data_IF_656626863020
#
_entry.id   IF_656626863020
#
_cell.length_a   1.000
_cell.length_b   1.000
_cell.length_c   1.000
_cell.angle_alpha   90.00
_cell.angle_beta   90.00
_cell.angle_gamma   90.00
#
_symmetry.space_group_name_H-M   'P 1'
#
loop_
_entity.id
_entity.type
_entity.pdbx_description
1 polymer ?
#
# COMPACT_ATOMS: atom_id res chain seq x y z
N UNK A 1 8.62 -12.30 -14.09
CA UNK A 1 7.30 -12.62 -13.07
C UNK A 1 7.14 -11.38 -12.58
N UNK A 2 5.50 -11.99 -12.00
CA UNK A 2 4.46 -11.38 -11.86
C UNK A 2 4.42 -10.68 -10.65
N UNK A 3 4.92 -9.54 -10.22
CA UNK A 3 5.33 -8.66 -8.77
C UNK A 3 4.13 -7.65 -8.69
N UNK A 4 3.36 -7.66 -7.40
CA UNK A 4 2.74 -6.43 -7.03
C UNK A 4 3.44 -5.68 -6.27
N UNK A 5 3.15 -4.21 -6.21
CA UNK A 5 3.97 -3.58 -5.33
C UNK A 5 2.71 -2.73 -5.28
N UNK A 6 3.06 -2.82 -3.54
CA UNK A 6 1.67 -2.14 -2.37
C UNK A 6 2.55 -1.06 -1.41
N UNK A 7 1.99 0.14 -1.78
CA UNK A 7 2.14 1.30 -1.36
C UNK A 7 0.75 2.25 -1.32
N UNK A 8 1.19 3.07 0.24
CA UNK A 8 0.06 4.05 0.22
C UNK A 8 0.23 4.94 -0.65
N UNK A 9 1.38 5.66 -0.94
CA UNK A 9 1.62 6.38 -1.72
C UNK A 9 2.70 5.99 -3.21
N UNK A 10 2.22 6.86 -3.91
CA UNK A 10 2.76 6.57 -5.51
C UNK A 10 2.66 7.76 -6.19
N UNK A 11 3.70 8.23 -7.38
CA UNK A 11 3.54 9.31 -7.86
C UNK A 11 2.19 9.37 -8.67
N UNK A 12 1.49 10.81 -8.68
CA UNK A 12 2.37 11.82 -8.97
C UNK A 12 2.55 12.55 -7.21
N UNK A 13 2.39 12.03 -5.94
CA UNK A 13 2.69 12.07 -4.93
C UNK A 13 4.16 12.33 -4.45
N UNK A 14 4.81 13.67 -3.79
CA UNK A 14 6.25 13.59 -3.88
C UNK A 14 6.55 13.20 -2.25
N UNK A 15 6.71 11.87 -2.56
CA UNK A 15 7.06 11.44 -0.99
C UNK A 15 8.06 10.77 -1.09
N UNK A 16 9.31 10.23 -0.19
CA UNK A 16 10.13 9.75 -0.56
C UNK A 16 9.73 8.33 -0.32
N UNK A 17 8.31 7.93 0.19
CA UNK A 17 7.60 6.70 -0.32
C UNK A 17 7.94 6.27 -1.52
N UNK A 18 7.21 7.39 -2.54
CA UNK A 18 6.42 7.46 -3.29
C UNK A 18 7.58 7.23 -4.52
N UNK A 19 8.44 7.93 -4.55
CA UNK A 19 9.84 7.86 -5.62
C UNK A 19 10.91 6.54 -5.34
N UNK A 20 10.80 6.27 -3.62
CA UNK A 20 11.36 4.91 -3.89
C UNK A 20 10.10 3.61 -4.48
N UNK A 21 9.17 3.58 -4.26
CA UNK A 21 8.46 2.48 -4.71
C UNK A 21 8.35 2.55 -6.41
N UNK A 22 8.76 3.78 -6.77
CA UNK A 22 8.45 3.99 -8.78
C UNK A 22 10.08 3.79 -8.90
N UNK A 23 10.74 4.03 -8.24
CA UNK A 23 12.39 3.36 -8.48
C UNK A 23 12.39 2.33 -8.35
N UNK A 24 11.94 1.64 -8.06
CA UNK A 24 11.70 -0.44 -7.42
C UNK A 24 10.80 -0.58 -8.89
N UNK A 25 9.80 0.18 -8.77
CA UNK A 25 9.10 -0.62 -10.50
C UNK A 25 9.93 -0.20 -11.05
N UNK A 26 10.37 0.65 -11.92
CA UNK A 26 11.04 0.65 -12.90
C UNK A 26 12.13 -0.18 -12.73
N UNK A 27 12.97 -0.37 -12.06
CA UNK A 27 14.19 -1.21 -11.66
C UNK A 27 13.64 -2.95 -12.39
N UNK A 28 12.60 -3.32 -11.31
CA UNK A 28 12.13 -4.93 -11.81
C UNK A 28 11.97 -4.84 -13.18
N UNK A 29 11.08 -3.89 -13.65
CA UNK A 29 11.03 -4.19 -15.44
C UNK A 29 11.90 -3.63 -16.05
N UNK A 30 13.23 -3.00 -15.56
CA UNK A 30 14.46 -3.46 -16.74
C UNK A 30 14.92 -4.69 -16.41
N UNK A 31 14.72 -5.23 -15.24
CA UNK A 31 15.34 -6.62 -15.16
C UNK A 31 13.78 -7.89 -15.45
N UNK A 32 13.36 -7.15 -16.42
CA UNK A 32 12.08 -8.32 -17.27
C UNK A 32 11.08 -8.98 -16.32
N UNK A 33 10.59 -8.30 -14.94
CA UNK A 33 9.49 -8.72 -14.21
C UNK A 33 8.74 -8.06 -14.85
N UNK A 34 7.31 -7.94 -14.20
CA UNK A 34 6.01 -6.99 -14.43
C UNK A 34 5.39 -6.76 -13.54
N UNK A 35 6.07 -5.75 -13.35
CA UNK A 35 5.30 -4.98 -11.70
C UNK A 35 4.25 -4.08 -12.20
N UNK A 36 3.25 -4.37 -10.98
CA UNK A 36 2.41 -3.75 -10.95
C UNK A 36 1.97 -3.14 -9.84
N UNK A 37 1.43 -1.58 -9.56
CA UNK A 37 1.79 -0.86 -8.53
C UNK A 37 -0.03 -0.88 -7.83
N UNK A 38 0.20 -1.14 -6.86
CA UNK A 38 -1.61 -0.98 -6.04
C UNK A 38 -1.55 0.00 -5.34
N UNK A 39 -2.16 1.20 -4.89
CA UNK A 39 -2.45 2.24 -4.09
C UNK A 39 -3.31 2.97 -3.71
N UNK A 40 -3.49 3.17 -2.15
CA UNK A 40 -4.87 4.13 -2.07
C UNK A 40 -5.10 5.04 -3.15
N UNK A 41 -6.10 6.17 -3.55
CA UNK A 41 -5.82 7.17 -4.31
C UNK A 41 -7.63 7.79 -3.69
N UNK A 42 -7.50 8.98 -3.29
CA UNK A 42 -8.53 9.81 -3.07
C UNK A 42 -9.12 10.98 -4.42
N UNK A 43 -8.37 10.28 -5.48
CA UNK A 43 -8.28 11.49 -6.35
C UNK A 43 -9.45 11.00 -8.06
N UNK A 44 -9.60 9.54 -7.52
CA UNK A 44 -10.39 8.78 -8.70
C UNK A 44 -11.94 8.74 -7.57
N UNK A 45 -12.78 8.93 -9.05
CA UNK A 45 -14.53 8.88 -9.03
C UNK A 45 -14.78 7.49 -8.53
N UNK A 46 -14.54 6.59 -9.38
CA UNK A 46 -14.47 5.11 -9.85
C UNK A 46 -14.28 4.49 -8.65
N UNK A 47 -14.52 3.02 -8.18
CA UNK A 47 -14.28 1.79 -7.22
C UNK A 47 -12.24 2.00 -6.89
N UNK A 48 -11.73 1.74 -8.55
CA UNK A 48 -10.99 1.60 -8.83
C UNK A 48 -10.52 2.45 -10.46
N UNK A 49 -9.44 2.50 -10.60
CA UNK A 49 -8.65 2.85 -11.74
C UNK A 49 -7.28 2.48 -12.04
N UNK A 50 -7.41 1.50 -13.52
CA UNK A 50 -5.43 1.78 -13.91
C UNK A 50 -5.52 1.78 -15.07
N UNK A 51 -3.84 2.40 -15.18
CA UNK A 51 -3.37 3.27 -15.92
C UNK A 51 -1.89 2.79 -16.13
N UNK A 52 -1.58 3.57 -16.78
CA UNK A 52 0.27 3.36 -16.98
C UNK A 52 0.93 4.52 -16.55
N UNK A 53 2.04 4.18 -16.09
CA UNK A 53 3.09 5.59 -15.64
C UNK A 53 4.11 5.04 -15.73
N UNK A 54 4.96 5.79 -16.89
CA UNK A 54 6.40 5.13 -16.70
C UNK A 54 6.64 3.82 -17.18
N UNK A 55 5.61 3.45 -17.91
CA UNK A 55 5.79 2.02 -18.55
C UNK A 55 5.14 1.10 -17.40
N UNK A 56 4.85 1.37 -16.04
CA UNK A 56 4.47 0.02 -15.38
C UNK A 56 2.94 0.88 -14.89
N UNK A 57 2.29 -0.45 -14.61
CA UNK A 57 1.04 -0.89 -14.57
C UNK A 57 0.28 -0.11 -13.37
N UNK A 58 -0.20 0.86 -12.78
CA UNK A 58 -0.66 1.38 -11.61
C UNK A 58 -2.08 1.32 -11.70
N UNK A 59 -2.54 0.40 -10.54
CA UNK A 59 -4.13 0.47 -10.14
C UNK A 59 -3.99 1.01 -8.96
N UNK A 60 -4.81 2.11 -9.30
CA UNK A 60 -5.75 2.90 -7.70
C UNK A 60 -7.04 2.86 -7.20
N UNK A 61 -6.94 2.55 -6.43
CA UNK A 61 -8.36 1.91 -5.57
C UNK A 61 -8.61 2.90 -4.71
N UNK A 62 -9.81 3.63 -5.00
CA UNK A 62 -10.47 4.50 -3.83
C UNK A 62 -9.99 4.46 -2.36
N UNK A 63 -9.78 4.91 -1.79
CA UNK A 63 -9.75 5.30 -0.17
C UNK A 63 -10.81 5.60 0.53
N UNK A 64 -12.15 5.97 -0.02
CA UNK A 64 -12.74 6.72 0.39
C UNK A 64 -12.06 8.09 0.77
N UNK A 65 -13.03 9.33 0.99
CA UNK A 65 -12.78 10.56 1.42
C UNK A 65 -12.35 10.25 2.95
N UNK A 66 -11.36 10.26 3.27
CA UNK A 66 -10.92 10.52 4.62
C UNK A 66 -10.94 12.24 4.71
N UNK A 67 -11.78 12.65 5.33
CA UNK A 67 -12.25 14.05 5.40
C UNK A 67 -10.97 14.10 6.54
N UNK A 68 -10.50 15.47 6.37
CA UNK A 68 -9.46 15.97 6.83
C UNK A 68 -10.28 16.82 8.13
N UNK A 69 -10.87 15.96 8.69
CA UNK A 69 -11.39 16.26 9.79
C UNK A 69 -10.08 15.98 11.30
N UNK A 70 -9.88 17.11 11.86
CA UNK A 70 -8.63 17.17 12.79
C UNK A 70 -8.71 16.39 13.67
N UNK A 71 -9.63 15.51 14.41
CA UNK A 71 -9.35 14.33 15.30
C UNK A 71 -8.22 12.92 14.96
N UNK A 72 -7.14 12.82 15.40
CA UNK A 72 -6.47 11.97 15.04
C UNK A 72 -7.21 10.35 15.69
N UNK A 73 -8.33 10.44 16.28
CA UNK A 73 -8.49 8.97 16.29
C UNK A 73 -9.83 8.45 15.12
N UNK A 74 -10.23 9.84 14.18
CA UNK A 74 -10.86 9.16 13.14
C UNK A 74 -9.69 8.80 12.28
N UNK A 75 -9.11 9.50 12.13
CA UNK A 75 -7.36 9.04 10.83
C UNK A 75 -7.06 7.96 11.60
N UNK A 76 -6.59 7.45 12.17
CA UNK A 76 -6.18 6.01 13.19
C UNK A 76 -7.39 4.85 12.30
N UNK A 77 -8.32 5.27 12.85
CA UNK A 77 -10.16 3.94 12.21
C UNK A 77 -9.92 4.30 10.83
N UNK A 78 -10.17 4.81 10.01
CA UNK A 78 -9.72 5.31 8.41
C UNK A 78 -8.52 4.48 8.18
N UNK A 79 -7.36 5.13 8.53
CA UNK A 79 -6.43 3.90 8.08
C UNK A 79 -6.21 2.83 8.70
N UNK A 80 -6.79 2.13 10.13
CA UNK A 80 -7.37 0.49 10.04
C UNK A 80 -8.49 0.09 9.12
N UNK A 81 -9.31 0.85 8.77
CA UNK A 81 -10.13 0.01 7.81
C UNK A 81 -9.96 0.11 6.19
N UNK A 82 -8.52 0.57 6.01
CA UNK A 82 -8.07 0.74 4.43
C UNK A 82 -7.94 -0.21 3.91
N UNK A 83 -7.53 -1.26 4.70
CA UNK A 83 -7.07 -2.20 3.56
C UNK A 83 -7.99 -3.46 3.55
N UNK A 84 -9.10 -2.99 4.36
CA UNK A 84 -10.39 -4.06 4.07
C UNK A 84 -11.06 -3.36 3.05
N UNK A 85 -11.03 -2.12 2.87
CA UNK A 85 -11.94 -1.36 1.24
C UNK A 85 -11.33 -1.76 0.53
N UNK A 86 -9.72 -1.46 0.93
CA UNK A 86 -8.67 -2.49 -0.78
C UNK A 86 -8.66 -3.47 -1.48
N UNK A 87 -9.12 -4.46 0.08
CA UNK A 87 -10.01 -5.81 -0.35
C UNK A 87 -10.93 -5.95 -1.36
N UNK A 88 -12.10 -5.02 -0.28
CA UNK A 88 -13.47 -5.17 -1.15
C UNK A 88 -13.05 -4.57 -3.06
N UNK A 89 -12.77 -3.26 -3.26
CA UNK A 89 -12.35 -3.11 -4.45
C UNK A 89 -11.22 -3.63 -5.24
N UNK A 90 -10.53 -4.38 -4.53
CA UNK A 90 -9.58 -5.19 -5.70
C UNK A 90 -10.34 -6.38 -6.33
N UNK A 91 -11.57 -6.70 -5.16
CA UNK A 91 -11.96 -8.33 -5.40
C UNK A 91 -12.90 -7.73 -7.14
N UNK A 92 -13.35 -6.33 -7.04
CA UNK A 92 -14.12 -5.76 -8.28
C UNK A 92 -13.47 -5.55 -9.34
N UNK A 93 -12.02 -5.16 -9.31
CA UNK A 93 -11.08 -5.26 -10.36
C UNK A 93 -10.78 -6.84 -11.49
N UNK A 94 -9.89 -6.43 -12.33
CA UNK A 94 -9.71 -7.38 -12.76
C UNK A 94 -8.48 -8.28 -12.30
N UNK A 95 -7.73 -7.40 -11.62
CA UNK A 95 -6.81 -8.07 -10.84
C UNK A 95 -6.76 -8.51 -9.63
N UNK A 96 -8.10 -9.01 -9.03
CA UNK A 96 -8.56 -9.89 -8.31
C UNK A 96 -7.47 -11.26 -8.32
N UNK A 97 -7.56 -11.68 -9.51
CA UNK A 97 -7.06 -13.12 -9.73
C UNK A 97 -5.94 -13.34 -10.37
N UNK A 98 -5.41 -12.49 -10.28
CA UNK A 98 -3.89 -12.35 -11.06
C UNK A 98 -2.84 -13.60 -9.77
N UNK A 99 -2.42 -14.10 -10.67
CA UNK A 99 -1.29 -15.58 -9.83
C UNK A 99 0.09 -14.51 -9.73
N UNK A 100 -0.30 -13.78 -8.81
CA UNK A 100 1.04 -12.81 -8.27
C UNK A 100 2.26 -13.83 -7.97
N UNK A 101 3.48 -13.45 -8.15
CA UNK A 101 4.63 -14.39 -7.64
C UNK A 101 5.45 -13.92 -6.27
N UNK A 102 5.26 -12.79 -6.46
CA UNK A 102 5.75 -11.70 -5.11
C UNK A 102 5.17 -11.08 -5.07
N UNK A 103 4.54 -10.60 -3.49
CA UNK A 103 4.25 -8.98 -3.21
C UNK A 103 5.45 -8.24 -2.12
N UNK A 104 5.46 -7.35 -2.80
CA UNK A 104 6.65 -6.32 -2.36
C UNK A 104 5.65 -5.38 -0.99
N UNK A 105 5.27 -4.98 -0.05
CA UNK A 105 4.80 -4.19 0.37
C UNK A 105 5.23 -2.73 0.98
N UNK A 106 4.97 -2.09 1.29
CA UNK A 106 6.17 -0.64 1.70
C UNK A 106 5.05 0.02 3.31
N UNK A 107 6.04 -0.31 4.02
CA UNK A 107 5.66 0.65 5.88
C UNK A 107 6.06 1.97 5.44
N UNK A 108 5.20 2.72 6.08
CA UNK A 108 4.86 2.47 7.59
C UNK A 108 3.71 2.16 7.82
N UNK A 109 2.73 2.04 6.70
CA UNK A 109 1.17 1.42 6.52
C UNK A 109 0.93 0.12 7.58
N UNK A 110 1.53 -0.40 8.44
CA UNK A 110 1.35 -1.81 9.13
C UNK A 110 0.52 -2.10 9.17
N UNK A 111 -1.20 -1.57 8.71
CA UNK A 111 -2.24 -1.57 8.61
C UNK A 111 -2.93 -2.64 7.16
N UNK A 112 -1.53 -2.56 6.15
CA UNK A 112 -1.71 -3.19 5.32
C UNK A 112 -1.97 -5.18 5.26
N UNK A 113 -1.08 -5.72 6.22
CA UNK A 113 -1.26 -6.92 6.62
C UNK A 113 -2.62 -7.86 6.37
N UNK A 114 -4.14 -7.28 6.45
CA UNK A 114 -4.86 -8.07 6.03
C UNK A 114 -5.08 -8.01 4.46
N UNK A 115 -4.61 -7.64 3.76
CA UNK A 115 -4.67 -7.11 2.21
C UNK A 115 -3.34 -7.91 1.76
N UNK A 116 -2.44 -7.97 2.49
CA UNK A 116 -1.45 -8.50 1.89
C UNK A 116 -1.84 -10.54 2.28
N UNK A 117 -2.33 -10.71 3.54
CA UNK A 117 -2.28 -11.90 3.63
C UNK A 117 -3.54 -12.34 2.55
N UNK A 118 -4.32 -11.74 2.43
CA UNK A 118 -5.88 -12.47 1.68
C UNK A 118 -4.92 -12.62 -0.29
N UNK A 119 -3.87 -11.58 -0.70
CA UNK A 119 -3.49 -11.97 -1.50
C UNK A 119 -2.57 -12.75 -2.08
N UNK A 120 -1.94 -13.09 -0.64
CA UNK A 120 -0.76 -14.00 -0.44
C UNK A 120 -1.39 -15.29 -0.64
N UNK A 121 -2.76 -15.46 0.27
CA UNK A 121 -3.74 -16.53 0.32
C UNK A 121 -4.06 -17.25 -0.87
N UNK A 122 -4.49 -16.23 -1.53
CA UNK A 122 -5.20 -16.29 -2.87
C UNK A 122 -4.22 -16.81 -4.06
N UNK A 123 -2.61 -15.95 -4.39
CA UNK A 123 -2.00 -16.45 -5.28
C UNK A 123 -0.91 -17.55 -4.64
N UNK A 124 -0.63 -18.38 -3.54
CA UNK A 124 0.36 -18.87 -2.72
C UNK A 124 1.60 -18.60 -2.91
N UNK A 125 2.04 -17.48 -2.81
CA UNK A 125 3.30 -16.36 -3.30
C UNK A 125 4.43 -16.29 -1.99
N UNK A 126 5.17 -15.74 -1.86
CA UNK A 126 6.04 -14.89 -0.98
C UNK A 126 5.85 -13.83 -0.94
N UNK A 127 5.77 -13.12 0.36
CA UNK A 127 5.86 -11.60 0.57
C UNK A 127 7.12 -11.14 1.23
N UNK A 128 7.45 -9.83 1.09
CA UNK A 128 8.55 -8.67 1.29
C UNK A 128 7.90 -7.74 1.71
N UNK A 129 8.68 -7.12 2.58
CA UNK A 129 8.04 -5.87 3.66
C UNK A 129 9.31 -5.13 3.14
N UNK A 130 9.40 -3.97 2.78
CA UNK A 130 10.14 -3.03 3.11
C UNK A 130 10.15 -2.23 4.89
N UNK A 131 10.68 -2.71 5.16
CA UNK A 131 10.50 -2.10 6.67
C UNK A 131 11.55 -0.68 6.94
N UNK A 132 10.39 0.84 6.69
CA UNK A 132 11.69 1.85 7.14
C UNK A 132 11.57 2.52 8.55
N UNK A 133 10.39 2.64 9.05
CA UNK A 133 10.13 2.92 10.29
C UNK A 133 9.48 1.85 11.34
N UNK A 134 9.94 1.88 12.33
CA UNK A 134 9.33 0.95 13.78
C UNK A 134 8.59 2.04 14.46
N UNK A 135 7.49 1.73 14.19
CA UNK A 135 6.83 2.14 14.87
C UNK A 135 5.77 1.33 16.26
N UNK A 136 6.02 1.57 17.73
CA UNK A 136 6.26 2.47 18.59
C UNK A 136 7.59 3.04 18.57
N UNK A 137 8.96 2.39 18.23
CA UNK A 137 9.77 2.51 18.89
C UNK A 137 10.79 3.97 18.73
N UNK A 138 10.41 4.35 17.44
CA UNK A 138 11.11 6.28 17.17
C UNK A 138 10.07 7.03 17.91
N UNK A 139 8.79 6.70 18.09
CA UNK A 139 7.97 7.47 19.04
C UNK A 139 8.21 7.61 20.76
N UNK A 140 8.82 6.67 20.97
CA UNK A 140 8.86 6.66 22.28
C UNK A 140 11.05 7.02 22.15
N UNK A 141 11.48 7.05 21.93
CA UNK A 141 12.93 7.12 21.86
C UNK A 141 12.85 8.87 21.51
N UNK A 142 11.98 9.44 20.73
CA UNK A 142 11.85 10.76 21.04
C UNK A 142 11.15 11.25 21.95
N UNK A 143 10.81 10.72 23.09
CA UNK A 143 9.74 10.90 23.75
C UNK A 143 8.45 11.27 23.86
N UNK A 144 8.21 10.79 22.33
CA UNK A 144 6.83 11.98 21.50
C UNK A 144 5.45 10.62 22.97
N UNK A 145 5.74 9.40 23.30
CA UNK A 145 4.82 8.58 23.83
C UNK A 145 5.50 7.52 25.13
N UNK A 146 5.18 7.53 26.39
CA UNK A 146 5.38 7.22 27.47
C UNK A 146 5.39 5.14 27.27
N UNK A 147 6.31 4.54 27.64
CA UNK A 147 5.97 3.45 28.15
C UNK A 147 4.57 3.48 28.77
N UNK A 148 3.52 2.08 28.68
CA UNK A 148 2.37 2.33 29.38
C UNK A 148 1.22 1.35 28.89
N UNK A 149 0.30 1.02 29.21
CA UNK A 149 -0.74 0.02 28.68
C UNK A 149 -0.80 -0.25 27.60
N UNK A 150 -0.22 0.68 26.89
CA UNK A 150 -1.23 0.55 25.40
C UNK A 150 0.43 0.28 24.14
N UNK A 151 1.69 0.13 24.96
CA UNK A 151 2.60 -0.28 24.23
C UNK A 151 2.52 -2.23 24.01
#
# INVERSE_FOLDING_TARGET
MLVALISEHYPPMRTSAAIQMQDLAIELFRQGHEPIVITPSNEINDEWEAGFMDGIQVLRLTAGRTHKTGSYFLRTLSEFLLPFLMIYKLRKSPFNDLQWKLIIWYSPSIFFGPLIWKMKRNAGCKTCLILRDIFPEWALDLGLIRKGVTY
#
